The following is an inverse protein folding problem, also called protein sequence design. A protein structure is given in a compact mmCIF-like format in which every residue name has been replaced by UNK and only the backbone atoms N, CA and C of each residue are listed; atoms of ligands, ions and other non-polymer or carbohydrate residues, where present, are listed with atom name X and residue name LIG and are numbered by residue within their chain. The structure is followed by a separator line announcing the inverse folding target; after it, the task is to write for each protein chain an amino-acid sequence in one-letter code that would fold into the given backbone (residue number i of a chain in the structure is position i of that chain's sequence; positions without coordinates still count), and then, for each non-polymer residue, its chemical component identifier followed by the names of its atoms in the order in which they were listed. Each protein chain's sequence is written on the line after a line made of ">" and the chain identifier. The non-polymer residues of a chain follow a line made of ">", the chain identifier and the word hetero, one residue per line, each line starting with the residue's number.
data_IF_617854019787
#
_entry.id   IF_617854019787
#
_cell.length_a   1.000
_cell.length_b   1.000
_cell.length_c   1.000
_cell.angle_alpha   90.00
_cell.angle_beta   90.00
_cell.angle_gamma   90.00
#
_symmetry.space_group_name_H-M   'P 1'
#
loop_
_entity.id
_entity.type
_entity.pdbx_description
1 polymer ?
#
# COMPACT_ATOMS: atom_id res chain seq x y z
N UNK A 1 2.56 14.19 -1.00
CA UNK A 1 1.29 14.07 -0.80
C UNK A 1 0.79 13.10 -0.42
N UNK A 2 0.92 11.95 -1.39
CA UNK A 2 0.29 10.69 -1.23
C UNK A 2 1.61 10.04 -0.09
N UNK A 3 2.35 10.38 0.56
CA UNK A 3 3.21 9.42 1.70
C UNK A 3 2.63 10.00 2.80
N UNK A 4 2.11 11.56 3.07
CA UNK A 4 2.16 12.09 3.95
C UNK A 4 0.24 11.19 4.68
N UNK A 5 -0.32 10.75 3.93
CA UNK A 5 -1.86 10.39 3.92
C UNK A 5 -1.92 9.02 4.47
N UNK A 6 -0.94 7.73 3.94
CA UNK A 6 -0.75 6.68 4.40
C UNK A 6 -0.25 6.88 6.22
N UNK A 7 0.96 7.59 6.37
CA UNK A 7 1.15 7.91 7.79
C UNK A 7 0.32 8.17 8.62
N UNK A 8 -0.70 9.42 8.13
CA UNK A 8 -1.57 9.74 9.11
C UNK A 8 -2.67 8.38 9.05
N UNK A 9 -3.31 8.04 7.90
CA UNK A 9 -3.96 6.77 8.15
C UNK A 9 -3.25 5.39 8.94
N UNK A 10 -1.82 5.10 9.05
CA UNK A 10 -1.48 4.31 9.99
C UNK A 10 -1.46 4.89 11.43
N UNK A 11 -1.15 5.87 11.90
CA UNK A 11 -1.11 6.99 12.78
C UNK A 11 -2.69 6.94 13.46
N UNK A 12 -3.03 7.08 12.82
CA UNK A 12 -5.24 6.95 13.44
C UNK A 12 -5.54 5.47 13.26
N UNK A 13 -5.19 4.62 12.52
CA UNK A 13 -5.50 3.22 13.37
C UNK A 13 -5.10 2.95 14.23
N UNK A 14 -3.51 3.52 14.96
CA UNK A 14 -2.59 2.70 16.15
C UNK A 14 -3.14 3.23 17.31
N UNK A 15 -3.40 5.08 17.27
CA UNK A 15 -3.92 5.62 17.99
C UNK A 15 -5.55 5.30 18.46
N UNK A 16 -6.21 4.45 17.36
CA UNK A 16 -7.07 3.68 17.48
C UNK A 16 -7.47 1.93 18.19
N UNK A 17 -6.41 1.82 18.81
CA UNK A 17 -6.00 0.53 18.90
C UNK A 17 -6.78 -0.70 17.83
N UNK A 18 -6.75 0.28 16.47
CA UNK A 18 -7.53 -0.62 15.58
C UNK A 18 -6.29 -1.57 14.80
N UNK A 19 -5.08 -0.99 14.99
CA UNK A 19 -3.61 -1.61 14.80
C UNK A 19 -3.45 -2.56 15.40
N UNK A 20 -2.93 -4.10 14.66
CA UNK A 20 -2.87 -5.13 15.57
C UNK A 20 -1.32 -5.67 14.53
N UNK A 21 -0.62 -6.25 15.49
CA UNK A 21 0.81 -6.98 14.76
C UNK A 21 1.09 -8.58 15.51
N UNK A 22 1.13 -9.34 14.34
CA UNK A 22 0.92 -10.86 14.35
C UNK A 22 2.49 -11.41 13.88
N UNK A 23 3.34 -11.95 14.76
CA UNK A 23 4.08 -12.49 14.16
C UNK A 23 4.72 -13.34 12.65
N UNK A 24 3.73 -14.48 13.20
CA UNK A 24 2.89 -14.79 11.27
C UNK A 24 1.97 -15.52 11.33
N UNK A 25 1.41 -14.82 9.94
CA UNK A 25 -0.33 -15.20 9.57
C UNK A 25 -0.53 -17.09 9.08
N UNK A 26 0.56 -17.20 8.76
CA UNK A 26 0.86 -19.01 8.17
C UNK A 26 -0.08 -19.67 9.18
N UNK A 27 0.77 -19.22 10.70
CA UNK A 27 0.11 -20.07 12.29
C UNK A 27 -1.19 -20.29 12.92
N UNK A 28 -2.28 -20.03 11.44
CA UNK A 28 -3.88 -20.67 11.48
C UNK A 28 -3.73 -21.88 11.47
N UNK A 29 -4.49 -22.15 12.48
CA UNK A 29 -4.81 -24.10 12.01
C UNK A 29 -5.33 -24.11 11.03
N UNK A 30 -4.89 -25.24 10.45
CA UNK A 30 -5.00 -25.41 8.76
C UNK A 30 -6.71 -26.05 9.20
N UNK A 31 -7.70 -26.10 10.26
CA UNK A 31 -9.41 -26.47 10.41
C UNK A 31 -9.58 -25.15 10.71
N UNK A 32 -8.63 -23.83 10.55
CA UNK A 32 -9.57 -22.59 10.45
C UNK A 32 -10.38 -22.52 9.94
N UNK A 33 -11.82 -22.34 10.16
CA UNK A 33 -13.11 -22.10 9.31
C UNK A 33 -13.19 -20.53 9.60
N UNK A 34 -13.85 -19.80 8.79
CA UNK A 34 -15.34 -18.70 8.83
C UNK A 34 -15.16 -18.49 10.25
N UNK A 35 -15.98 -18.99 10.87
CA UNK A 35 -16.59 -19.31 12.28
C UNK A 35 -15.43 -18.55 13.07
N UNK A 36 -14.10 -19.60 12.86
CA UNK A 36 -12.82 -19.87 14.21
C UNK A 36 -12.46 -18.12 13.81
N UNK A 37 -12.28 -17.48 12.68
CA UNK A 37 -11.51 -16.23 12.24
C UNK A 37 -12.74 -15.17 13.06
N UNK A 38 -14.33 -15.54 12.76
CA UNK A 38 -14.90 -14.60 13.92
C UNK A 38 -15.21 -14.45 15.13
N UNK A 39 -14.87 -16.15 15.63
CA UNK A 39 -14.76 -15.72 17.35
C UNK A 39 -13.22 -15.31 17.41
N UNK A 40 -12.31 -15.54 16.91
CA UNK A 40 -11.25 -14.92 16.58
C UNK A 40 -11.42 -13.16 17.11
N UNK A 41 -12.05 -13.04 15.99
CA UNK A 41 -12.47 -11.12 15.99
C UNK A 41 -12.84 -10.51 17.30
N UNK A 42 -13.96 -11.18 17.44
CA UNK A 42 -15.05 -11.37 18.48
C UNK A 42 -14.01 -10.68 20.13
N UNK A 43 -13.66 -11.86 20.15
CA UNK A 43 -12.67 -12.08 21.11
C UNK A 43 -11.79 -11.25 21.65
N UNK A 44 -11.13 -11.17 20.55
CA UNK A 44 -9.99 -9.77 20.30
C UNK A 44 -10.53 -8.25 20.45
N UNK A 45 -11.97 -8.17 20.05
CA UNK A 45 -12.44 -6.81 19.55
C UNK A 45 -12.19 -6.54 18.52
N UNK A 46 -11.92 -7.10 17.44
CA UNK A 46 -11.15 -6.69 16.07
C UNK A 46 -12.39 -6.02 15.15
N UNK A 47 -13.40 -5.88 15.87
CA UNK A 47 -14.69 -6.12 14.98
C UNK A 47 -15.22 -6.20 13.69
N UNK A 48 -16.03 -5.84 12.95
CA UNK A 48 -16.95 -6.98 12.34
C UNK A 48 -15.65 -6.74 10.70
N UNK A 49 -14.68 -5.94 10.39
CA UNK A 49 -14.34 -5.53 9.21
C UNK A 49 -12.72 -5.60 9.18
N UNK A 50 -11.99 -6.84 9.12
CA UNK A 50 -10.78 -6.44 9.32
C UNK A 50 -9.51 -7.32 7.87
N UNK A 51 -8.66 -6.29 7.73
CA UNK A 51 -7.94 -6.67 6.88
C UNK A 51 -6.21 -7.10 7.22
N UNK A 52 -6.12 -7.79 6.61
CA UNK A 52 -4.62 -8.75 6.53
C UNK A 52 -3.27 -8.44 6.00
N UNK A 53 -2.52 -7.93 6.37
CA UNK A 53 -1.07 -7.60 5.84
C UNK A 53 -0.10 -8.21 5.78
N UNK A 54 0.15 -8.48 4.63
CA UNK A 54 1.40 -9.47 4.64
C UNK A 54 2.74 -9.24 3.46
N UNK A 55 4.04 -9.29 3.95
CA UNK A 55 4.95 -8.88 3.33
C UNK A 55 4.83 -9.51 1.65
N UNK A 56 4.36 -11.09 1.38
CA UNK A 56 4.35 -11.92 0.15
C UNK A 56 2.84 -11.68 0.29
N UNK A 57 2.54 -12.25 -1.12
CA UNK A 57 1.43 -12.59 -1.56
C UNK A 57 1.23 -14.23 -1.82
N UNK A 58 2.04 -14.81 -1.01
CA UNK A 58 1.88 -15.94 -0.75
C UNK A 58 1.17 -16.10 0.79
N UNK A 59 -0.20 -16.08 1.09
CA UNK A 59 -0.67 -16.25 2.61
C UNK A 59 -1.57 -17.95 2.26
N UNK A 60 -0.54 -18.49 2.92
CA UNK A 60 -1.08 -19.79 3.05
C UNK A 60 -1.36 -20.27 4.08
N UNK A 61 -2.41 -22.03 4.20
CA UNK A 61 -3.16 -22.51 5.07
C UNK A 61 -4.80 -21.73 5.47
N UNK A 62 -5.67 -22.21 6.25
CA UNK A 62 -6.95 -22.33 6.87
C UNK A 62 -7.32 -20.65 6.50
N UNK A 63 -6.47 -19.30 6.46
CA UNK A 63 -7.00 -18.25 6.83
C UNK A 63 -7.60 -17.80 5.13
N UNK A 64 -6.71 -18.71 3.90
CA UNK A 64 -7.30 -17.87 2.34
C UNK A 64 -8.94 -18.68 2.28
N UNK A 65 -9.24 -20.06 3.02
CA UNK A 65 -10.47 -20.76 2.71
C UNK A 65 -11.56 -19.71 3.61
N UNK A 66 -11.14 -19.33 4.78
CA UNK A 66 -11.69 -18.57 5.65
C UNK A 66 -12.08 -17.53 5.57
N UNK A 67 -11.20 -16.83 4.67
CA UNK A 67 -11.16 -14.93 3.58
C UNK A 67 -12.19 -15.14 2.46
N UNK A 68 -12.35 -16.75 1.86
CA UNK A 68 -13.01 -17.19 1.15
C UNK A 68 -14.41 -17.20 0.85
N UNK A 69 -15.00 -17.23 2.09
CA UNK A 69 -16.32 -17.74 2.98
C UNK A 69 -16.43 -16.41 2.91
N UNK A 70 -15.79 -15.18 3.91
CA UNK A 70 -15.99 -13.98 4.29
C UNK A 70 -16.10 -12.83 4.04
N UNK A 71 -16.62 -12.43 3.47
CA UNK A 71 -16.07 -10.85 2.79
C UNK A 71 -16.19 -9.80 3.51
N UNK A 72 -16.32 -9.66 5.01
CA UNK A 72 -15.75 -8.97 5.86
C UNK A 72 -14.04 -9.05 5.79
N UNK A 73 -13.52 -9.90 5.88
CA UNK A 73 -12.61 -10.53 5.88
C UNK A 73 -11.49 -10.20 4.59
N UNK A 74 -10.25 -9.74 4.50
CA UNK A 74 -9.29 -9.46 3.34
C UNK A 74 -8.04 -9.30 3.65
N UNK A 75 -7.18 -10.48 2.89
CA UNK A 75 -5.72 -10.32 2.76
C UNK A 75 -5.43 -9.45 1.93
N UNK A 76 -4.20 -8.66 2.05
CA UNK A 76 -3.29 -7.90 0.87
C UNK A 76 -2.02 -8.24 1.17
N UNK A 77 -1.75 -7.84 0.08
CA UNK A 77 0.08 -7.59 0.50
C UNK A 77 0.49 -6.31 0.67
N UNK A 78 1.71 -6.15 1.30
CA UNK A 78 1.92 -4.75 1.59
C UNK A 78 2.29 -3.64 0.89
N UNK A 79 3.01 -4.14 -0.68
CA UNK A 79 2.90 -3.40 -1.73
C UNK A 79 1.39 -3.07 -2.12
N UNK A 80 0.46 -3.48 -1.76
CA UNK A 80 -1.25 -3.31 -2.37
C UNK A 80 -1.70 -1.96 -1.52
N UNK A 81 -0.96 -2.04 -0.22
CA UNK A 81 -1.93 -1.18 0.51
C UNK A 81 -1.92 0.50 0.05
N UNK A 82 -3.03 0.93 0.60
CA UNK A 82 -3.22 2.13 0.12
C UNK A 82 -4.30 2.58 1.92
N UNK A 83 -4.69 3.91 1.30
CA UNK A 83 -5.20 5.14 2.79
C UNK A 83 -6.83 4.31 2.77
N UNK A 84 -7.28 3.73 1.24
CA UNK A 84 -8.56 3.88 1.56
C UNK A 84 -8.89 2.16 1.64
N UNK A 85 -7.86 1.34 1.72
CA UNK A 85 -8.25 0.03 2.42
C UNK A 85 -8.00 0.46 3.93
N UNK A 86 -6.70 1.09 4.50
CA UNK A 86 -6.76 1.50 5.94
C UNK A 86 -8.60 1.87 6.45
N UNK A 87 -8.83 2.73 5.72
CA UNK A 87 -10.53 3.28 6.16
C UNK A 87 -11.35 2.58 5.99
N UNK A 88 -11.42 1.30 4.96
CA UNK A 88 -12.58 0.67 4.56
C UNK A 88 -12.65 -0.66 5.32
N UNK A 89 -11.70 -0.75 6.47
CA UNK A 89 -11.92 -2.07 7.30
C UNK A 89 -11.69 -1.49 9.16
N UNK A 90 -11.76 -2.08 9.74
CA UNK A 90 -12.28 -2.11 11.13
C UNK A 90 -10.73 -2.30 11.68
N UNK A 91 -10.13 -3.55 11.85
CA UNK A 91 -9.10 -3.08 12.22
C UNK A 91 -8.15 -4.10 11.13
N UNK A 92 -6.76 -3.34 11.24
CA UNK A 92 -5.81 -3.97 10.12
C UNK A 92 -4.81 -4.81 11.30
N UNK A 93 -4.33 -6.01 10.37
CA UNK A 93 -3.63 -6.82 10.94
C UNK A 93 -2.22 -7.24 10.56
N UNK A 94 -1.22 -6.54 11.22
CA UNK A 94 0.10 -6.58 9.88
C UNK A 94 0.98 -7.93 10.72
N UNK A 95 1.60 -8.28 9.48
CA UNK A 95 2.94 -9.49 9.65
C UNK A 95 4.18 -8.99 10.29
N UNK A 96 4.73 -9.37 11.13
CA UNK A 96 5.54 -8.34 11.74
C UNK A 96 6.96 -8.34 10.23
N UNK A 97 7.18 -9.26 9.45
CA UNK A 97 7.71 -8.89 8.06
C UNK A 97 7.22 -7.98 7.49
N UNK A 98 5.75 -7.67 7.94
CA UNK A 98 5.46 -6.46 6.81
C UNK A 98 5.26 -5.17 6.91
N UNK A 99 5.86 -5.13 8.81
CA UNK A 99 6.01 -3.99 9.41
C UNK A 99 7.22 -3.18 9.10
N UNK A 100 8.24 -4.80 9.19
CA UNK A 100 9.72 -3.87 8.94
C UNK A 100 9.77 -3.48 7.10
N UNK A 101 9.38 -4.06 6.28
CA UNK A 101 9.66 -3.59 4.91
C UNK A 101 8.66 -2.12 4.62
N UNK A 102 7.47 -2.48 5.65
CA UNK A 102 6.45 -0.88 5.20
C UNK A 102 7.25 -0.03 5.92
N UNK A 103 8.01 0.04 7.00
CA UNK A 103 8.84 0.79 7.94
C UNK A 103 10.58 1.26 6.87
N UNK A 104 11.16 0.14 6.18
CA UNK A 104 12.10 0.56 5.34
C UNK A 104 11.41 1.43 4.32
N UNK A 105 10.43 1.12 4.01
CA UNK A 105 9.90 2.16 2.58
C UNK A 105 9.59 3.24 2.95
N UNK A 106 8.60 3.71 3.85
CA UNK A 106 8.85 4.72 4.50
C UNK A 106 9.66 5.64 5.13
N UNK A 107 10.56 5.40 5.42
CA UNK A 107 12.03 5.96 5.92
C UNK A 107 12.45 6.07 4.69
N UNK A 108 12.58 5.25 3.78
CA UNK A 108 13.71 5.80 2.38
C UNK A 108 12.96 6.54 1.98
N UNK A 109 11.56 6.62 1.96
CA UNK A 109 10.74 7.94 1.32
C UNK A 109 11.16 8.92 1.96
N UNK A 110 10.80 9.12 2.80
CA UNK A 110 10.90 10.22 3.97
C UNK A 110 12.69 11.17 4.43
N UNK A 111 13.76 10.09 3.82
CA UNK A 111 15.17 10.66 3.73
C UNK A 111 15.83 10.55 1.97
N UNK A 112 14.34 10.13 1.28
CA UNK A 112 15.03 10.52 0.04
C UNK A 112 14.47 12.13 -0.19
N UNK A 113 16.17 12.31 -0.39
CA UNK A 113 17.11 13.76 -0.66
C UNK A 113 15.59 13.95 -1.61
N UNK A 114 15.26 14.88 -2.04
CA UNK A 114 14.50 15.78 -3.10
C UNK A 114 14.88 15.61 -4.50
N UNK A 115 14.13 15.50 -5.32
CA UNK A 115 14.54 15.69 -6.98
C UNK A 115 15.54 16.92 -7.03
N UNK A 116 16.35 16.80 -6.86
CA UNK A 116 17.45 18.26 -7.61
C UNK A 116 16.92 18.80 -8.75
N UNK A 117 16.42 18.29 -9.53
CA UNK A 117 15.51 18.04 -10.51
C UNK A 117 14.41 18.40 -10.87
N UNK A 118 13.29 19.36 -10.21
CA UNK A 118 11.86 20.33 -10.58
C UNK A 118 12.39 21.09 -11.54
N UNK A 119 13.58 21.88 -11.28
CA UNK A 119 14.20 23.40 -11.90
C UNK A 119 14.69 23.12 -13.15
N UNK A 120 15.44 22.05 -13.34
CA UNK A 120 15.81 21.56 -14.46
C UNK A 120 15.05 20.66 -15.70
N UNK A 121 13.94 19.78 -15.17
CA UNK A 121 13.24 19.26 -16.07
C UNK A 121 12.56 19.84 -16.63
N UNK A 122 12.21 21.33 -16.47
CA UNK A 122 12.28 21.98 -17.69
C UNK A 122 13.26 23.00 -18.91
N UNK A 123 13.92 22.60 -18.34
CA UNK A 123 14.97 22.97 -19.68
C UNK A 123 15.48 21.95 -20.01
N UNK A 124 15.56 20.78 -19.75
CA UNK A 124 15.82 19.61 -20.32
C UNK A 124 14.51 19.25 -21.56
N UNK A 125 13.09 19.86 -21.12
CA UNK A 125 11.90 19.75 -22.10
C UNK A 125 12.38 21.08 -23.21
N UNK A 126 12.26 22.07 -22.74
CA UNK A 126 12.74 23.42 -23.76
C UNK A 126 13.72 22.84 -24.61
N UNK A 127 15.03 22.03 -24.43
CA UNK A 127 16.47 21.55 -25.08
C UNK A 127 15.64 20.50 -25.64
N UNK A 128 14.76 19.80 -25.66
CA UNK A 128 14.24 18.24 -26.69
C UNK A 128 13.02 19.06 -27.23
N UNK A 129 12.26 19.56 -27.39
CA UNK A 129 11.24 20.69 -28.19
C UNK A 129 12.20 21.69 -29.52
N UNK A 130 13.12 22.39 -28.77
CA UNK A 130 13.94 23.07 -29.74
C UNK A 130 14.67 22.35 -30.31
N UNK A 131 15.17 20.93 -30.22
CA UNK A 131 16.32 20.33 -30.81
C UNK A 131 15.07 19.42 -32.31
N UNK A 132 13.71 19.31 -31.48
CA UNK A 132 12.93 18.38 -31.96
C UNK A 132 12.44 19.42 -33.59
N UNK A 133 11.77 20.62 -33.09
CA UNK A 133 11.62 21.58 -34.44
C UNK A 133 12.53 22.07 -34.98
N UNK A 134 13.70 22.14 -34.82
CA UNK A 134 15.06 22.33 -35.72
C UNK A 134 15.23 20.94 -36.81
N UNK A 135 14.55 20.34 -36.84
CA UNK A 135 14.61 18.61 -37.49
C UNK A 135 13.22 19.17 -38.70
N UNK A 136 12.52 20.01 -38.19
CA UNK A 136 10.99 20.41 -39.09
C UNK A 136 10.98 21.58 -39.71
N UNK A 137 11.92 22.32 -39.91
CA UNK A 137 12.39 23.63 -41.06
C UNK A 137 12.63 22.90 -42.32
N UNK A 138 11.77 22.28 -42.78
CA UNK A 138 11.46 22.72 -44.22
C UNK A 138 11.77 23.48 -44.84
N UNK A 139 12.46 24.36 -46.08
CA UNK A 139 12.46 25.38 -46.43
C UNK A 139 11.27 26.05 -47.24
N UNK A 140 9.77 25.56 -47.53
CA UNK A 140 8.84 25.45 -48.22
C UNK A 140 7.63 25.64 -47.65
N UNK A 141 7.90 25.23 -46.25
CA UNK A 141 6.49 25.62 -45.23
C UNK A 141 6.43 25.72 -44.24
N UNK A 142 5.55 26.68 -43.53
CA UNK A 142 5.46 27.26 -42.42
C UNK A 142 4.89 26.14 -41.59
N UNK A 143 5.41 26.13 -39.88
CA UNK A 143 5.14 25.12 -38.78
C UNK A 143 3.37 25.81 -38.81
N UNK A 144 3.17 24.38 -38.71
CA UNK A 144 1.17 24.34 -38.05
C UNK A 144 1.14 24.86 -36.78
N UNK A 145 0.44 25.87 -36.52
CA UNK A 145 0.07 26.86 -35.28
C UNK A 145 -1.26 25.87 -34.77
#
# INVERSE_FOLDING_TARGET
>A
LPFSGLCVALTLKHAQDDLQIVDRLDRLPAEADAQFLQDLADTRNWGYSVLFVNDTDEISGGLVTAIEQLPSFTAMPVYGLNCFSLLKYDTVVFSRSAIDLLEERLLKQLHRAGPLNKKYRYMDYKERILNEGEKEDDPIYPPIV
#
